data_IF_600126436443
#
_entry.id   IF_600126436443
#
_cell.length_a   1.000
_cell.length_b   1.000
_cell.length_c   1.000
_cell.angle_alpha   90.00
_cell.angle_beta   90.00
_cell.angle_gamma   90.00
#
_symmetry.space_group_name_H-M   'P 1'
#
loop_
_entity.id
_entity.type
_entity.pdbx_description
1 polymer ?
#
# COMPACT_ATOMS: atom_id res chain seq x y z
N UNK A 1 -24.79 -21.09 -29.51
CA UNK A 1 -23.14 -21.68 -28.83
C UNK A 1 -23.05 -22.47 -27.72
N UNK A 2 -22.01 -22.57 -27.97
CA UNK A 2 -21.89 -24.29 -26.75
C UNK A 2 -20.72 -23.43 -25.57
N UNK A 3 -21.93 -23.37 -24.70
CA UNK A 3 -20.43 -22.32 -23.10
C UNK A 3 -20.25 -23.85 -23.13
N UNK A 4 -18.39 -23.83 -22.60
CA UNK A 4 -17.78 -24.77 -22.06
C UNK A 4 -18.15 -25.18 -20.41
N UNK A 5 -18.01 -26.26 -20.00
CA UNK A 5 -18.10 -26.33 -18.65
C UNK A 5 -16.94 -25.73 -17.77
N UNK A 6 -17.04 -24.76 -16.88
CA UNK A 6 -16.02 -24.14 -16.38
C UNK A 6 -15.12 -25.40 -15.49
N UNK A 7 -13.75 -25.20 -15.17
CA UNK A 7 -13.13 -25.63 -13.70
C UNK A 7 -13.38 -24.99 -12.72
N UNK A 8 -14.22 -26.33 -12.08
CA UNK A 8 -14.49 -26.23 -10.04
C UNK A 8 -13.30 -26.46 -9.57
N UNK A 9 -12.81 -25.57 -8.63
CA UNK A 9 -11.30 -25.54 -7.92
C UNK A 9 -12.27 -25.38 -6.56
N UNK A 10 -11.17 -25.62 -5.17
CA UNK A 10 -11.58 -25.67 -4.30
C UNK A 10 -10.85 -24.55 -3.49
N UNK A 11 -11.90 -23.79 -3.07
CA UNK A 11 -11.33 -22.33 -2.12
C UNK A 11 -11.89 -22.26 -1.15
N UNK A 12 -10.86 -21.65 -0.33
CA UNK A 12 -10.92 -21.64 1.08
C UNK A 12 -10.47 -19.47 1.79
N UNK A 13 -11.13 -19.04 1.98
CA UNK A 13 -10.96 -17.71 2.56
C UNK A 13 -10.12 -17.86 3.46
N UNK A 14 -9.13 -16.97 3.35
CA UNK A 14 -8.12 -16.69 4.97
C UNK A 14 -7.96 -15.56 5.53
N UNK A 15 -9.24 -14.82 5.14
CA UNK A 15 -8.77 -13.48 5.36
C UNK A 15 -9.33 -13.12 6.66
N UNK A 16 -9.60 -13.92 7.71
CA UNK A 16 -10.64 -13.88 8.61
C UNK A 16 -9.34 -12.77 9.79
N UNK A 17 -7.57 -12.68 9.82
CA UNK A 17 -7.51 -12.13 10.31
C UNK A 17 -7.27 -10.37 10.52
N UNK A 18 -7.51 -10.41 9.07
CA UNK A 18 -8.17 -8.85 8.69
C UNK A 18 -9.56 -7.95 9.24
N UNK A 19 -10.04 -9.34 9.36
CA UNK A 19 -11.70 -9.20 9.84
C UNK A 19 -11.65 -8.03 11.12
N UNK A 20 -12.01 -6.68 11.37
CA UNK A 20 -11.96 -6.24 12.91
C UNK A 20 -13.76 -6.74 13.26
N UNK A 21 -13.48 -7.33 14.78
CA UNK A 21 -14.33 -7.86 15.54
C UNK A 21 -15.11 -6.58 16.21
N UNK A 22 -16.48 -6.96 16.80
CA UNK A 22 -16.67 -6.13 18.00
C UNK A 22 -16.02 -5.94 18.99
N UNK A 23 -15.18 -6.64 20.00
CA UNK A 23 -14.08 -6.49 20.34
C UNK A 23 -12.82 -5.90 19.69
N UNK A 24 -12.55 -5.81 18.75
CA UNK A 24 -11.17 -4.82 18.05
C UNK A 24 -11.75 -3.61 18.22
N UNK A 25 -13.44 -3.32 18.24
CA UNK A 25 -13.60 -1.77 18.26
C UNK A 25 -14.35 -1.02 19.52
N UNK A 26 -13.77 -2.33 20.21
CA UNK A 26 -13.96 -1.57 21.42
C UNK A 26 -13.44 -0.66 22.14
N UNK A 27 -13.13 0.41 22.47
CA UNK A 27 -12.67 1.82 22.74
C UNK A 27 -11.02 2.17 21.70
N UNK A 28 -11.75 1.50 20.52
CA UNK A 28 -10.66 1.97 19.15
C UNK A 28 -10.70 3.24 19.15
N UNK A 29 -11.09 4.18 19.47
CA UNK A 29 -11.51 5.54 19.14
C UNK A 29 -10.45 6.38 20.13
N UNK A 30 -9.91 5.71 21.78
CA UNK A 30 -9.53 5.98 22.73
C UNK A 30 -7.67 5.72 22.89
N UNK A 31 -7.56 5.01 22.19
CA UNK A 31 -6.78 4.09 21.83
C UNK A 31 -5.32 4.83 21.09
N UNK A 32 -4.00 4.74 21.50
CA UNK A 32 -2.87 5.93 21.19
C UNK A 32 -2.21 4.92 19.84
N UNK A 33 -1.94 5.70 18.83
CA UNK A 33 -1.34 4.74 17.90
C UNK A 33 0.02 4.43 18.24
N UNK A 34 0.88 4.98 19.48
CA UNK A 34 1.89 4.24 19.51
C UNK A 34 2.08 2.60 19.64
N UNK A 35 0.79 2.19 20.20
CA UNK A 35 0.51 0.74 20.12
C UNK A 35 0.85 -0.18 19.30
N UNK A 36 0.72 0.60 17.90
CA UNK A 36 1.14 -0.22 16.95
C UNK A 36 2.54 -0.36 16.25
N UNK A 37 3.00 0.96 16.73
CA UNK A 37 4.78 0.96 16.74
C UNK A 37 5.53 -0.32 17.64
N UNK A 38 4.88 -0.32 19.17
CA UNK A 38 5.52 -1.18 19.63
C UNK A 38 5.29 -2.48 19.53
N UNK A 39 4.15 -2.88 19.09
CA UNK A 39 3.77 -4.54 18.50
C UNK A 39 4.64 -4.48 17.16
N UNK A 40 5.06 -3.46 16.49
CA UNK A 40 5.55 -4.04 15.18
C UNK A 40 6.95 -4.17 15.30
N UNK A 41 7.61 -3.47 16.52
CA UNK A 41 8.92 -3.33 16.90
C UNK A 41 9.37 -5.06 17.90
N UNK A 42 8.34 -5.05 19.23
CA UNK A 42 8.30 -6.40 19.56
C UNK A 42 8.11 -7.50 18.54
N UNK A 43 7.50 -7.98 17.70
CA UNK A 43 7.48 -8.68 16.58
C UNK A 43 8.73 -9.07 15.33
N UNK A 44 9.15 -7.71 15.32
CA UNK A 44 9.99 -7.95 13.90
C UNK A 44 11.78 -7.83 14.77
N UNK A 45 11.94 -6.94 16.14
CA UNK A 45 12.97 -7.41 16.51
C UNK A 45 14.08 -9.02 16.64
N UNK A 46 13.02 -9.99 17.03
CA UNK A 46 13.28 -11.17 17.00
C UNK A 46 14.58 -11.57 15.41
N UNK A 47 13.52 -11.27 14.45
CA UNK A 47 13.95 -11.76 12.88
C UNK A 47 15.10 -10.73 12.59
N UNK A 48 15.37 -9.72 13.49
CA UNK A 48 16.25 -8.79 12.56
C UNK A 48 17.53 -8.98 13.43
N UNK A 49 17.32 -9.89 14.64
CA UNK A 49 18.30 -9.79 15.87
C UNK A 49 18.87 -10.82 15.02
N UNK A 50 18.27 -12.12 14.74
CA UNK A 50 18.48 -13.33 13.88
C UNK A 50 19.48 -12.68 12.16
N UNK A 51 18.91 -12.01 11.74
CA UNK A 51 19.51 -11.46 10.29
C UNK A 51 20.86 -10.76 10.39
N UNK A 52 20.63 -10.47 11.35
CA UNK A 52 21.57 -9.29 11.56
C UNK A 52 23.32 -10.52 12.46
N UNK A 53 22.88 -11.08 13.18
CA UNK A 53 23.61 -12.42 13.60
C UNK A 53 24.56 -13.03 12.38
N UNK A 54 23.77 -13.38 11.35
CA UNK A 54 23.83 -14.21 9.94
C UNK A 54 24.70 -13.28 9.07
N UNK A 55 24.24 -12.09 8.66
CA UNK A 55 24.69 -11.19 8.06
C UNK A 55 26.09 -10.45 8.81
N UNK A 56 26.21 -10.34 9.93
CA UNK A 56 27.20 -9.68 10.41
C UNK A 56 28.43 -10.59 10.97
N UNK A 57 27.86 -11.83 11.10
CA UNK A 57 29.00 -12.82 11.53
C UNK A 57 29.49 -13.55 10.54
N UNK A 58 28.79 -13.47 9.04
CA UNK A 58 29.69 -13.88 7.60
C UNK A 58 30.91 -12.83 7.97
N UNK A 59 30.23 -11.62 8.03
CA UNK A 59 31.96 -10.94 7.67
C UNK A 59 32.83 -10.15 8.57
N UNK A 60 32.91 -11.13 9.49
CA UNK A 60 33.58 -11.72 10.35
C UNK A 60 34.67 -12.57 9.83
N UNK A 61 35.96 -12.30 8.96
CA UNK A 61 37.00 -13.27 8.56
C UNK A 61 38.09 -13.38 9.85
N UNK A 62 37.55 -12.94 10.92
CA UNK A 62 38.32 -13.25 12.56
C UNK A 62 38.16 -14.03 13.29
N UNK A 63 38.57 -15.04 13.49
CA UNK A 63 38.58 -16.19 14.83
C UNK A 63 37.53 -15.84 15.83
N UNK A 64 36.72 -14.27 16.23
CA UNK A 64 35.49 -14.39 16.83
C UNK A 64 34.77 -13.86 16.18
N UNK A 65 33.81 -14.75 15.96
CA UNK A 65 32.46 -14.69 15.54
C UNK A 65 31.39 -14.07 16.73
N UNK A 66 32.14 -13.94 17.56
CA UNK A 66 30.75 -13.73 19.10
C UNK A 66 30.00 -12.04 19.19
N UNK A 67 30.80 -11.16 18.30
CA UNK A 67 31.35 -9.99 19.16
C UNK A 67 29.90 -8.90 18.70
N UNK A 68 28.99 -9.06 17.83
CA UNK A 68 27.85 -7.82 17.13
C UNK A 68 26.83 -8.38 17.88
N UNK A 69 27.21 -7.74 19.36
CA UNK A 69 25.76 -7.44 20.36
C UNK A 69 24.45 -6.23 20.01
N UNK A 70 23.71 -6.73 20.24
CA UNK A 70 22.60 -5.37 20.04
C UNK A 70 22.74 -4.74 21.12
N UNK A 71 23.22 -3.19 20.81
CA UNK A 71 22.41 -2.15 21.84
C UNK A 71 21.69 -1.57 21.53
N UNK A 72 21.24 -0.55 22.72
CA UNK A 72 20.82 0.54 22.60
C UNK A 72 21.16 1.74 22.15
N UNK A 73 20.75 2.34 21.66
CA UNK A 73 21.22 4.16 21.10
C UNK A 73 22.09 4.56 22.10
N UNK A 74 21.33 4.70 23.44
CA UNK A 74 21.74 5.23 24.36
C UNK A 74 22.73 5.00 25.73
N UNK A 75 22.99 3.82 24.91
CA UNK A 75 24.85 3.15 25.60
C UNK A 75 25.53 3.07 24.42
N UNK A 76 25.37 3.59 23.62
CA UNK A 76 26.56 3.73 22.36
C UNK A 76 27.73 5.07 23.23
N UNK A 77 28.70 4.39 22.82
CA UNK A 77 29.72 5.76 23.25
C UNK A 77 30.12 5.95 21.61
N UNK A 78 30.70 7.63 21.29
CA UNK A 78 31.53 7.89 20.38
C UNK A 78 32.17 7.07 19.52
N UNK A 79 31.63 6.98 18.13
CA UNK A 79 32.72 6.24 17.12
C UNK A 79 32.69 4.48 17.41
N UNK A 80 32.19 4.30 18.31
CA UNK A 80 31.54 2.84 18.54
C UNK A 80 31.00 2.23 17.58
N UNK A 81 31.40 1.34 17.05
CA UNK A 81 30.42 0.33 16.04
C UNK A 81 29.75 -0.45 17.03
N UNK A 82 28.46 -0.05 16.40
CA UNK A 82 27.03 -1.11 17.23
C UNK A 82 26.13 -1.64 16.15
N UNK A 83 25.62 -2.84 16.10
CA UNK A 83 24.42 -2.83 16.04
C UNK A 83 22.76 -2.45 16.86
N UNK A 84 22.42 -1.85 15.96
CA UNK A 84 20.77 -1.20 16.69
C UNK A 84 19.62 -1.44 16.20
N UNK A 85 18.74 -1.41 16.98
CA UNK A 85 17.57 -1.99 15.83
C UNK A 85 16.38 -1.06 16.54
N UNK A 86 15.75 -0.15 15.88
CA UNK A 86 14.65 0.43 16.01
C UNK A 86 13.80 0.67 14.50
N UNK A 87 12.79 1.97 14.55
CA UNK A 87 12.14 2.26 13.49
C UNK A 87 12.78 3.87 12.83
N UNK A 88 12.54 3.78 11.42
CA UNK A 88 12.79 4.93 10.50
C UNK A 88 11.46 6.05 10.18
N UNK A 89 12.73 7.02 10.73
CA UNK A 89 11.14 8.51 10.49
C UNK A 89 11.83 9.15 9.34
N UNK A 90 10.49 9.46 8.08
CA UNK A 90 11.47 10.38 7.79
C UNK A 90 10.85 11.48 7.68
N UNK A 91 11.65 12.44 8.20
CA UNK A 91 11.28 14.15 8.49
C UNK A 91 11.18 14.93 6.82
N UNK A 92 10.16 14.99 6.43
CA UNK A 92 9.81 16.26 5.21
C UNK A 92 9.25 17.07 5.62
N UNK A 93 9.90 18.15 4.93
CA UNK A 93 9.73 19.35 5.05
C UNK A 93 8.21 20.00 4.39
N UNK A 94 8.02 19.05 3.47
CA UNK A 94 6.37 19.69 2.89
C UNK A 94 5.55 18.66 3.02
N UNK A 95 5.58 17.66 4.24
CA UNK A 95 4.56 16.77 4.71
C UNK A 95 3.52 17.59 5.13
N UNK A 96 2.67 17.80 4.98
CA UNK A 96 1.23 18.58 5.66
C UNK A 96 0.97 17.84 6.69
N UNK A 97 0.64 18.89 7.58
CA UNK A 97 0.19 18.69 9.32
C UNK A 97 -0.70 19.43 9.54
N UNK A 98 -1.80 18.97 10.44
CA UNK A 98 -2.84 19.38 11.17
C UNK A 98 -2.65 20.77 11.65
N UNK A 99 -1.16 20.97 12.63
CA UNK A 99 -1.25 22.00 13.22
C UNK A 99 -0.71 23.00 12.74
N UNK A 100 -0.51 22.54 11.10
CA UNK A 100 0.44 23.91 10.40
C UNK A 100 -1.19 24.21 9.75
N UNK A 101 -2.08 23.63 9.31
CA UNK A 101 -3.19 24.25 9.02
C UNK A 101 -3.99 24.90 9.46
N UNK A 102 -3.85 24.30 11.09
CA UNK A 102 -4.63 25.46 11.66
C UNK A 102 -4.04 26.58 11.96
N UNK A 103 -2.74 26.97 12.19
CA UNK A 103 -1.83 27.95 12.37
C UNK A 103 -2.25 28.83 11.16
N UNK A 104 -2.11 27.86 10.28
CA UNK A 104 -2.19 29.20 9.05
C UNK A 104 -3.65 29.53 8.94
N UNK A 105 -4.83 28.78 9.24
CA UNK A 105 -6.30 29.24 9.66
C UNK A 105 -6.33 30.34 10.38
N UNK A 106 -5.49 30.42 11.36
CA UNK A 106 -5.65 31.65 12.75
C UNK A 106 -5.00 32.69 12.51
N UNK A 107 -4.04 32.88 11.20
CA UNK A 107 -3.04 34.13 10.83
C UNK A 107 -2.07 33.51 11.44
N UNK A 108 -1.50 32.82 12.46
CA UNK A 108 -0.25 32.84 13.54
C UNK A 108 0.98 32.54 13.09
N UNK A 109 0.99 32.20 11.68
CA UNK A 109 2.30 32.30 10.94
C UNK A 109 1.89 32.94 9.28
N UNK A 110 2.80 33.82 9.30
CA UNK A 110 3.26 34.65 7.65
C UNK A 110 3.39 33.31 6.89
N UNK A 111 2.77 33.53 5.63
CA UNK A 111 2.47 32.62 4.45
C UNK A 111 3.58 33.09 3.88
N UNK A 112 4.96 31.69 3.67
CA UNK A 112 5.59 31.24 3.10
C UNK A 112 5.05 30.61 1.78
N UNK A 113 4.78 31.48 0.92
CA UNK A 113 4.31 31.14 -0.36
C UNK A 113 5.70 31.12 -1.35
N UNK A 114 6.54 30.32 -1.07
CA UNK A 114 7.29 29.75 -2.65
C UNK A 114 6.21 28.99 -3.77
N UNK A 115 5.77 30.08 -4.82
CA UNK A 115 5.04 28.96 -5.73
C UNK A 115 5.86 28.26 -6.97
N UNK A 116 7.30 27.91 -6.67
CA UNK A 116 8.12 26.97 -7.74
C UNK A 116 7.76 25.68 -7.13
N UNK A 117 7.36 25.60 -5.57
CA UNK A 117 7.78 24.22 -5.42
C UNK A 117 7.07 22.91 -5.04
N UNK A 118 5.81 22.80 -6.18
CA UNK A 118 4.89 21.98 -5.64
C UNK A 118 5.20 20.67 -6.33
N UNK A 119 5.83 20.28 -7.01
CA UNK A 119 6.31 19.35 -8.30
C UNK A 119 7.03 18.13 -7.55
N UNK A 120 7.67 18.10 -6.22
CA UNK A 120 8.69 17.52 -5.21
C UNK A 120 8.31 17.12 -4.10
N UNK A 121 7.61 16.25 -3.24
CA UNK A 121 7.20 16.25 -1.88
C UNK A 121 8.92 15.87 -1.00
N UNK A 122 9.97 15.60 -1.81
CA UNK A 122 10.97 15.43 -1.52
C UNK A 122 12.28 17.19 -1.61
N UNK A 123 12.56 17.48 -0.81
CA UNK A 123 13.22 18.80 -0.50
C UNK A 123 14.84 18.61 0.14
N UNK A 124 15.75 18.91 -0.41
CA UNK A 124 16.79 19.19 0.28
C UNK A 124 16.91 19.28 1.52
N UNK A 125 16.03 19.82 2.23
CA UNK A 125 15.84 19.69 3.84
C UNK A 125 15.74 18.65 4.94
N UNK A 126 15.22 17.66 3.44
CA UNK A 126 14.22 16.30 4.48
C UNK A 126 15.94 15.17 4.51
N UNK A 127 15.06 14.64 6.04
CA UNK A 127 16.23 13.80 6.40
C UNK A 127 16.01 12.68 7.28
N UNK A 128 16.46 11.76 7.24
CA UNK A 128 16.33 10.50 8.17
C UNK A 128 16.32 10.66 9.44
N UNK A 129 15.73 10.26 9.93
CA UNK A 129 15.89 9.48 11.79
C UNK A 129 15.41 7.90 12.27
N UNK A 130 16.16 7.72 12.91
CA UNK A 130 15.92 6.62 13.53
C UNK A 130 15.69 6.59 15.16
N UNK A 131 14.35 5.68 15.49
CA UNK A 131 13.94 5.76 16.77
C UNK A 131 14.14 4.52 17.37
N UNK A 132 14.86 4.07 18.47
CA UNK A 132 14.65 2.92 19.13
C UNK A 132 13.84 3.16 20.56
N UNK A 133 14.11 2.62 21.73
CA UNK A 133 13.05 2.47 22.72
C UNK A 133 13.03 3.67 22.83
N UNK A 134 14.15 4.81 23.72
CA UNK A 134 14.98 5.78 24.27
C UNK A 134 15.09 7.51 24.12
N UNK A 135 15.73 7.07 22.31
CA UNK A 135 16.25 8.18 21.56
C UNK A 135 16.00 8.03 20.35
N UNK A 136 16.10 9.49 19.74
CA UNK A 136 15.90 9.67 18.22
C UNK A 136 17.57 10.12 17.89
N UNK A 137 17.91 9.08 16.97
CA UNK A 137 19.12 10.36 16.06
C UNK A 137 18.90 10.69 14.65
N UNK A 138 19.56 11.23 13.99
CA UNK A 138 19.79 11.91 12.64
C UNK A 138 20.35 10.52 12.37
N UNK A 139 19.79 9.94 10.94
CA UNK A 139 20.94 9.17 10.09
C UNK A 139 22.02 9.99 8.60
N UNK A 140 22.88 8.97 8.90
CA UNK A 140 23.89 9.84 7.60
C UNK A 140 24.55 8.60 6.96
N UNK A 141 25.18 8.28 5.90
CA UNK A 141 25.99 7.46 5.52
C UNK A 141 25.42 6.13 4.36
N UNK A 142 25.69 5.22 4.47
CA UNK A 142 25.21 4.24 3.43
C UNK A 142 23.44 3.81 3.38
N UNK A 143 22.53 5.25 3.46
CA UNK A 143 21.14 4.90 3.48
C UNK A 143 20.78 5.96 2.90
N UNK A 144 19.72 5.49 1.56
CA UNK A 144 19.10 6.53 1.11
C UNK A 144 17.51 7.00 1.92
N UNK A 145 17.23 7.77 1.19
CA UNK A 145 15.33 8.21 1.36
C UNK A 145 14.59 7.21 0.55
N UNK A 146 15.26 7.10 -0.79
CA UNK A 146 14.19 6.14 -1.31
C UNK A 146 14.35 4.76 -1.25
N UNK A 147 15.09 4.37 -0.29
CA UNK A 147 15.49 2.39 -0.15
C UNK A 147 14.48 2.07 1.15
N UNK A 148 14.05 3.57 2.05
CA UNK A 148 13.04 3.05 3.03
C UNK A 148 12.16 4.38 3.25
N UNK A 149 11.01 3.53 4.60
CA UNK A 149 9.85 4.51 4.45
C UNK A 149 9.54 4.84 5.62
N UNK A 150 8.94 5.64 6.41
CA UNK A 150 8.43 6.30 7.64
C UNK A 150 8.00 4.57 8.24
N UNK A 151 8.53 4.28 9.30
CA UNK A 151 7.70 2.94 9.61
C UNK A 151 8.28 1.54 9.71
N UNK A 152 9.10 1.88 8.90
CA UNK A 152 10.27 0.80 8.26
C UNK A 152 10.96 0.03 9.85
N UNK A 153 10.43 -0.98 10.60
CA UNK A 153 11.41 -1.41 11.35
C UNK A 153 12.56 -2.12 10.99
N UNK A 154 13.54 -1.92 11.06
CA UNK A 154 14.97 -2.61 10.79
C UNK A 154 16.26 -2.28 11.82
N UNK A 155 17.35 -3.65 11.73
CA UNK A 155 18.32 -3.15 12.13
C UNK A 155 19.59 -2.42 11.66
N UNK A 156 20.38 -1.79 12.06
CA UNK A 156 21.47 -0.98 11.69
C UNK A 156 22.70 -1.32 12.50
N UNK A 157 23.81 -1.44 11.36
CA UNK A 157 25.03 -1.73 11.47
C UNK A 157 25.56 -0.39 11.23
N UNK A 158 26.57 0.14 11.96
CA UNK A 158 26.94 1.26 11.60
C UNK A 158 27.89 2.55 13.44
N UNK A 159 27.96 3.68 13.65
CA UNK A 159 28.26 4.12 14.35
C UNK A 159 27.80 5.03 14.77
N UNK A 160 27.60 5.66 16.10
CA UNK A 160 27.78 7.48 16.96
C UNK A 160 28.57 8.11 16.45
N UNK A 161 28.47 9.02 15.56
CA UNK A 161 29.67 10.24 14.42
C UNK A 161 29.14 11.29 15.75
N UNK A 162 27.99 12.17 16.39
CA UNK A 162 27.78 12.41 17.04
C UNK A 162 26.14 12.03 17.96
N UNK A 163 25.94 13.10 19.18
CA UNK A 163 25.32 13.03 20.34
C UNK A 163 23.75 12.55 19.09
N UNK A 164 23.74 13.21 18.45
CA UNK A 164 22.41 13.09 17.98
C UNK A 164 22.68 12.49 16.35
N UNK A 165 23.32 12.05 15.54
CA UNK A 165 23.86 11.58 14.44
C UNK A 165 24.89 9.87 14.36
N UNK A 166 23.81 8.71 13.60
CA UNK A 166 24.29 7.76 13.56
C UNK A 166 24.64 7.50 12.33
N UNK A 167 25.78 7.30 11.92
CA UNK A 167 26.52 6.76 10.85
C UNK A 167 26.41 5.62 10.10
N UNK A 168 25.47 4.94 9.54
CA UNK A 168 24.75 3.94 8.86
C UNK A 168 26.28 3.05 7.72
N UNK A 169 26.23 2.17 7.93
CA UNK A 169 27.48 1.05 7.20
C UNK A 169 26.05 0.47 6.53
N UNK A 170 25.50 -0.55 7.43
CA UNK A 170 24.47 -1.30 6.71
C UNK A 170 23.35 -1.30 6.86
N UNK A 171 22.09 -1.62 6.18
CA UNK A 171 21.06 -2.24 6.68
C UNK A 171 20.54 -3.29 6.62
N UNK A 172 20.00 -3.81 8.23
CA UNK A 172 19.79 -5.39 8.41
C UNK A 172 18.16 -5.26 8.45
N UNK A 173 17.38 -5.98 7.38
CA UNK A 173 16.01 -5.70 7.01
C UNK A 173 15.69 -7.54 7.71
N UNK A 174 14.32 -7.79 8.87
CA UNK A 174 14.09 -8.74 9.30
C UNK A 174 13.92 -10.11 8.29
N UNK A 175 14.19 -11.13 9.27
CA UNK A 175 14.89 -12.49 8.58
C UNK A 175 13.21 -12.75 7.71
N UNK A 176 13.18 -13.18 6.69
CA UNK A 176 11.86 -13.43 5.74
C UNK A 176 10.90 -14.59 6.24
N UNK A 177 9.80 -14.38 6.52
CA UNK A 177 8.83 -15.83 7.38
C UNK A 177 8.70 -16.76 6.26
N UNK A 178 8.66 -18.25 6.92
CA UNK A 178 8.82 -19.23 5.99
C UNK A 178 7.84 -19.66 5.63
N UNK A 179 7.98 -19.67 3.74
CA UNK A 179 7.47 -19.59 2.82
C UNK A 179 6.85 -21.37 2.75
N UNK A 180 5.33 -21.53 2.29
CA UNK A 180 5.19 -22.97 2.37
C UNK A 180 5.76 -23.27 0.56
N UNK A 181 6.78 -24.66 0.84
CA UNK A 181 6.93 -24.98 -0.70
C UNK A 181 5.68 -25.11 -1.72
N UNK A 182 5.96 -24.45 -3.16
CA UNK A 182 5.38 -24.66 -4.37
C UNK A 182 4.30 -25.72 -4.66
N UNK A 183 2.72 -25.90 -4.73
CA UNK A 183 2.04 -27.28 -4.82
C UNK A 183 3.48 -28.01 -6.55
N UNK A 184 2.75 -28.92 -6.09
CA UNK A 184 3.65 -29.94 -7.53
C UNK A 184 2.49 -30.08 -8.91
N UNK A 185 1.55 -30.14 -8.12
CA UNK A 185 0.31 -30.37 -9.23
C UNK A 185 -0.20 -29.15 -10.02
N UNK A 186 -0.41 -28.82 -11.20
CA UNK A 186 -0.87 -27.59 -11.76
C UNK A 186 -2.23 -27.96 -11.96
N UNK A 187 -3.27 -27.20 -11.82
CA UNK A 187 -4.66 -26.98 -11.94
C UNK A 187 -4.76 -26.88 -13.33
N UNK A 188 -4.01 -25.92 -14.01
CA UNK A 188 -4.48 -25.32 -15.58
C UNK A 188 -5.84 -24.50 -15.54
N UNK A 189 -6.33 -24.12 -14.14
CA UNK A 189 -7.30 -22.94 -14.15
C UNK A 189 -6.21 -21.54 -13.73
N UNK A 190 -7.25 -20.80 -14.29
CA UNK A 190 -6.60 -19.20 -14.14
C UNK A 190 -7.30 -18.15 -13.29
N UNK A 191 -6.93 -16.92 -12.46
CA UNK A 191 -7.31 -16.21 -12.15
C UNK A 191 -7.23 -14.73 -12.35
N UNK A 192 -7.98 -14.32 -12.90
CA UNK A 192 -7.94 -12.71 -13.65
C UNK A 192 -8.37 -11.67 -12.08
N UNK A 193 -6.93 -10.82 -12.30
CA UNK A 193 -6.89 -9.63 -11.31
C UNK A 193 -7.63 -8.76 -12.24
N UNK A 194 -8.68 -7.39 -11.48
CA UNK A 194 -8.31 -6.50 -11.98
C UNK A 194 -8.64 -5.17 -10.95
N UNK A 195 -8.42 -4.17 -11.21
CA UNK A 195 -8.78 -3.19 -10.05
C UNK A 195 -8.87 -1.35 -10.75
N UNK A 196 -9.31 -0.23 -10.18
CA UNK A 196 -9.24 0.71 -10.71
C UNK A 196 -10.06 1.21 -12.15
N UNK A 197 -11.36 0.12 -11.51
CA UNK A 197 -12.57 0.78 -12.96
C UNK A 197 -13.18 1.97 -12.82
N UNK A 198 -12.68 2.61 -11.40
CA UNK A 198 -12.98 3.78 -11.33
C UNK A 198 -14.71 4.01 -12.05
N UNK A 199 -15.38 3.12 -12.05
CA UNK A 199 -16.93 3.49 -12.48
C UNK A 199 -17.64 4.65 -11.40
N UNK A 200 -17.57 5.84 -12.86
CA UNK A 200 -18.23 7.42 -12.23
C UNK A 200 -19.68 7.43 -12.41
N UNK A 201 -20.52 6.70 -13.30
CA UNK A 201 -22.13 6.68 -13.80
C UNK A 201 -22.34 7.41 -14.59
N UNK A 202 -21.26 8.30 -15.34
CA UNK A 202 -21.31 9.47 -16.42
C UNK A 202 -20.31 8.57 -17.52
N UNK A 203 -21.58 8.13 -18.51
CA UNK A 203 -20.59 7.41 -19.81
C UNK A 203 -19.73 7.59 -20.11
N UNK A 204 -19.80 9.75 -20.47
CA UNK A 204 -18.90 10.41 -21.22
C UNK A 204 -17.49 10.25 -20.61
N UNK A 205 -17.71 10.38 -18.78
CA UNK A 205 -16.40 10.65 -17.74
C UNK A 205 -15.75 8.65 -18.01
N UNK A 206 -16.62 8.17 -17.80
CA UNK A 206 -16.14 6.98 -17.62
C UNK A 206 -15.31 6.28 -18.90
N UNK A 207 -14.97 6.95 -20.04
CA UNK A 207 -14.53 6.45 -21.01
C UNK A 207 -13.11 7.05 -20.81
N UNK A 208 -12.81 8.18 -20.76
CA UNK A 208 -11.36 8.77 -20.25
C UNK A 208 -10.44 8.00 -19.37
N UNK A 209 -11.17 7.61 -18.52
CA UNK A 209 -10.32 6.68 -16.55
C UNK A 209 -9.71 5.21 -17.57
N UNK A 210 -10.47 4.22 -18.20
CA UNK A 210 -10.33 2.86 -18.99
C UNK A 210 -9.61 3.17 -20.05
N UNK A 211 -8.82 4.23 -20.59
CA UNK A 211 -8.11 4.70 -21.56
C UNK A 211 -6.77 4.00 -21.50
N UNK A 212 -6.17 4.37 -20.48
CA UNK A 212 -4.93 3.94 -19.94
C UNK A 212 -4.85 2.37 -19.76
N UNK A 213 -5.78 1.59 -19.21
CA UNK A 213 -5.64 0.07 -19.50
C UNK A 213 -5.56 -0.76 -20.93
N UNK A 214 -6.24 -0.25 -21.53
CA UNK A 214 -5.80 -1.26 -22.82
C UNK A 214 -4.91 -0.93 -23.45
N UNK A 215 -4.50 0.33 -23.79
CA UNK A 215 -2.88 0.44 -24.42
C UNK A 215 -1.74 1.01 -23.53
N UNK A 216 -1.03 0.47 -22.96
CA UNK A 216 0.06 0.65 -22.24
C UNK A 216 1.29 0.98 -24.17
N UNK A 217 0.69 1.91 -24.48
CA UNK A 217 2.04 2.41 -25.33
C UNK A 217 1.51 4.31 -25.76
N UNK A 218 2.50 5.04 -25.38
CA UNK A 218 2.80 5.96 -25.64
C UNK A 218 2.57 6.61 -27.12
N UNK A 219 2.02 7.16 -27.66
CA UNK A 219 2.36 8.03 -28.92
C UNK A 219 0.97 7.90 -29.67
N UNK A 220 -0.67 8.85 -29.56
CA UNK A 220 -0.99 9.33 -31.02
C UNK A 220 -1.90 9.95 -30.50
N UNK A 221 -1.35 11.25 -29.50
CA UNK A 221 -2.24 12.94 -30.05
C UNK A 221 -2.34 13.19 -31.19
N UNK A 222 -3.51 12.92 -31.98
CA UNK A 222 -4.39 13.73 -32.62
C UNK A 222 -5.64 12.58 -33.48
N UNK A 223 -6.10 11.65 -33.33
CA UNK A 223 -6.70 10.98 -34.34
C UNK A 223 -8.11 10.73 -32.96
N UNK A 224 -9.59 11.25 -33.39
CA UNK A 224 -10.80 10.34 -33.27
C UNK A 224 -11.31 11.14 -31.42
N UNK A 225 -12.08 12.34 -32.22
CA UNK A 225 -12.54 13.04 -31.48
C UNK A 225 -14.10 13.20 -31.48
N UNK A 226 -14.92 12.27 -32.10
CA UNK A 226 -15.72 11.91 -32.27
C UNK A 226 -16.98 10.63 -32.44
N UNK A 227 -15.75 9.43 -31.68
CA UNK A 227 -16.52 8.29 -31.59
C UNK A 227 -16.13 7.68 -29.88
N UNK A 228 -16.29 8.95 -29.35
CA UNK A 228 -15.78 8.42 -27.81
C UNK A 228 -17.42 7.94 -26.50
N UNK A 229 -18.49 8.31 -27.00
CA UNK A 229 -19.51 7.99 -25.59
C UNK A 229 -19.63 6.54 -25.90
N UNK A 230 -18.71 5.59 -26.94
CA UNK A 230 -19.24 4.02 -26.96
C UNK A 230 -18.27 3.21 -26.27
N UNK A 231 -17.05 3.77 -25.82
CA UNK A 231 -15.79 2.70 -25.88
C UNK A 231 -15.53 1.94 -24.49
N UNK A 232 -16.15 2.67 -22.77
CA UNK A 232 -16.03 1.88 -21.60
C UNK A 232 -17.27 0.84 -21.39
N UNK A 233 -17.99 1.41 -21.36
CA UNK A 233 -19.37 0.32 -21.71
C UNK A 233 -19.01 -0.38 -21.86
N UNK A 234 -18.65 -0.38 -23.50
CA UNK A 234 -18.26 -1.32 -24.54
C UNK A 234 -16.70 -2.28 -23.89
N UNK A 235 -15.56 -1.95 -23.25
CA UNK A 235 -14.57 -2.45 -23.01
C UNK A 235 -15.24 -3.45 -21.60
N UNK A 236 -15.90 -3.26 -20.65
CA UNK A 236 -16.52 -3.95 -19.93
C UNK A 236 -17.41 -4.95 -20.04
N UNK A 237 -18.41 -4.70 -20.96
CA UNK A 237 -19.11 -5.52 -21.49
C UNK A 237 -18.60 -6.15 -22.35
N UNK A 238 -17.80 -6.04 -23.36
CA UNK A 238 -16.93 -7.18 -24.36
C UNK A 238 -15.98 -7.94 -23.21
N UNK A 239 -15.43 -7.39 -21.96
CA UNK A 239 -14.83 -8.43 -20.80
C UNK A 239 -15.66 -9.60 -20.77
N UNK A 240 -16.84 -8.86 -20.10
CA UNK A 240 -18.12 -9.56 -19.39
C UNK A 240 -18.16 -10.57 -20.57
N UNK A 241 -18.76 -10.49 -22.08
CA UNK A 241 -19.13 -11.27 -22.83
C UNK A 241 -18.02 -12.39 -23.23
N UNK A 242 -16.72 -11.75 -22.98
CA UNK A 242 -15.56 -12.71 -23.39
C UNK A 242 -15.56 -13.83 -22.07
N UNK A 243 -15.69 -13.37 -21.03
CA UNK A 243 -15.47 -14.19 -19.50
C UNK A 243 -16.49 -15.23 -19.63
N UNK A 244 -17.91 -14.88 -19.91
CA UNK A 244 -19.34 -15.42 -20.38
C UNK A 244 -19.36 -16.32 -21.45
N UNK A 245 -18.17 -16.45 -21.98
CA UNK A 245 -17.80 -17.05 -23.80
C UNK A 245 -18.65 -16.88 -24.65
N UNK A 246 -19.40 -15.78 -24.68
CA UNK A 246 -20.34 -15.63 -25.92
C UNK A 246 -19.61 -14.72 -27.02
N UNK A 247 -18.25 -14.24 -26.74
CA UNK A 247 -17.31 -14.05 -27.48
C UNK A 247 -16.72 -14.93 -28.19
N UNK A 248 -17.27 -15.50 -29.13
CA UNK A 248 -17.01 -16.37 -30.46
C UNK A 248 -16.66 -17.99 -29.85
N UNK A 249 -16.45 -18.69 -30.72
CA UNK A 249 -15.96 -20.18 -29.99
C UNK A 249 -14.88 -20.80 -29.25
N UNK A 250 -15.52 -21.26 -28.12
CA UNK A 250 -14.85 -21.34 -26.85
C UNK A 250 -14.56 -22.74 -26.50
N UNK A 251 -13.12 -23.70 -26.70
CA UNK A 251 -12.86 -24.47 -26.52
C UNK A 251 -12.45 -24.81 -25.16
N UNK A 252 -12.26 -25.97 -24.31
CA UNK A 252 -12.13 -25.97 -22.85
C UNK A 252 -10.81 -25.57 -22.59
N UNK A 253 -9.98 -25.63 -23.67
CA UNK A 253 -8.50 -25.16 -23.69
C UNK A 253 -8.02 -23.50 -24.09
N UNK A 254 -9.05 -23.02 -24.03
CA UNK A 254 -9.54 -21.38 -24.10
C UNK A 254 -8.75 -21.10 -22.96
N UNK A 255 -8.69 -19.31 -22.84
CA UNK A 255 -7.92 -18.91 -21.77
C UNK A 255 -9.46 -18.24 -20.73
N UNK A 256 -10.49 -17.82 -21.18
CA UNK A 256 -12.11 -17.66 -21.01
C UNK A 256 -12.66 -18.85 -20.19
N UNK A 257 -12.39 -19.97 -20.89
CA UNK A 257 -13.09 -21.32 -20.37
C UNK A 257 -12.27 -21.77 -19.14
N UNK A 258 -10.74 -21.40 -18.58
CA UNK A 258 -9.83 -21.51 -17.51
C UNK A 258 -9.93 -20.59 -17.06
N UNK A 259 -10.29 -20.04 -17.11
CA UNK A 259 -10.90 -18.74 -15.66
C UNK A 259 -11.86 -19.25 -14.24
N UNK A 260 -11.41 -19.29 -13.43
CA UNK A 260 -12.09 -19.84 -12.78
C UNK A 260 -12.59 -18.65 -11.35
N UNK A 261 -11.94 -18.02 -11.14
CA UNK A 261 -11.95 -16.91 -10.60
C UNK A 261 -11.50 -15.44 -10.94
N UNK A 262 -12.80 -14.50 -10.90
CA UNK A 262 -12.10 -12.64 -11.28
C UNK A 262 -11.83 -12.29 -9.53
N UNK A 263 -10.86 -11.38 -9.33
CA UNK A 263 -10.36 -11.01 -7.91
C UNK A 263 -10.40 -9.42 -8.82
N UNK A 264 -11.68 -8.08 -7.91
CA UNK A 264 -11.32 -7.14 -8.14
C UNK A 264 -10.96 -6.51 -7.10
N UNK A 265 -9.63 -5.36 -7.13
CA UNK A 265 -8.63 -5.30 -6.50
C UNK A 265 -9.18 -3.80 -6.39
N UNK A 266 -9.83 -2.92 -5.31
CA UNK A 266 -9.88 -1.71 -5.14
C UNK A 266 -10.86 -0.83 -6.35
N UNK A 267 -10.92 0.39 -5.97
CA UNK A 267 -11.20 1.35 -7.05
C UNK A 267 -12.29 1.38 -8.24
N UNK A 268 -13.25 0.56 -7.90
CA UNK A 268 -14.94 -0.04 -8.57
C UNK A 268 -15.00 1.33 -8.85
N UNK A 269 -15.70 1.82 -7.90
CA UNK A 269 -16.42 3.09 -8.09
C UNK A 269 -15.31 4.30 -8.16
N UNK A 270 -15.65 5.51 -8.75
CA UNK A 270 -14.97 6.53 -8.85
C UNK A 270 -15.86 7.50 -8.46
N UNK A 271 -16.62 7.80 -7.17
CA UNK A 271 -17.48 9.04 -6.82
C UNK A 271 -16.75 10.43 -7.42
N UNK A 272 -17.58 11.31 -8.96
CA UNK A 272 -17.32 11.88 -9.28
C UNK A 272 -17.01 13.17 -8.60
N UNK A 273 -15.61 14.18 -8.60
CA UNK A 273 -15.83 14.97 -7.12
C UNK A 273 -16.75 15.61 -6.73
N UNK A 274 -16.94 14.92 -5.47
CA UNK A 274 -18.02 15.80 -4.65
C UNK A 274 -17.07 17.21 -4.55
N UNK A 275 -18.15 18.26 -5.46
CA UNK A 275 -17.12 19.60 -5.20
C UNK A 275 -17.98 19.85 -3.76
N UNK A 276 -16.97 19.64 -3.22
CA UNK A 276 -17.27 20.40 -1.29
C UNK A 276 -17.26 21.88 -1.84
N UNK A 277 -18.64 22.67 -2.14
CA UNK A 277 -19.17 23.86 -2.02
C UNK A 277 -19.35 23.70 -0.43
N UNK A 278 -18.59 24.20 0.45
CA UNK A 278 -18.76 24.42 1.92
C UNK A 278 -19.26 25.99 1.82
N UNK A 279 -20.55 25.86 1.68
CA UNK A 279 -21.71 26.87 2.24
C UNK A 279 -22.43 26.38 3.48
N UNK A 280 -22.18 26.92 4.45
CA UNK A 280 -21.86 26.75 5.76
C UNK A 280 -23.33 26.94 6.35
N UNK A 281 -24.82 26.61 5.68
CA UNK A 281 -25.91 26.21 5.97
C UNK A 281 -26.91 24.60 5.49
N UNK A 282 -26.63 24.13 5.49
CA UNK A 282 -26.97 23.04 5.28
C UNK A 282 -26.76 21.58 5.90
N UNK A 283 -26.02 21.38 6.99
CA UNK A 283 -26.17 20.37 7.63
C UNK A 283 -27.39 19.81 8.83
N UNK A 284 -28.38 19.34 7.93
CA UNK A 284 -29.82 18.65 8.59
C UNK A 284 -30.55 17.65 7.58
N UNK A 285 -30.11 17.45 6.51
CA UNK A 285 -30.78 16.44 5.85
C UNK A 285 -29.85 15.49 4.90
N UNK A 286 -29.05 14.86 5.48
CA UNK A 286 -29.33 12.91 4.48
C UNK A 286 -28.70 12.37 5.60
N UNK A 287 -30.12 11.52 6.41
CA UNK A 287 -29.97 10.43 7.21
C UNK A 287 -30.64 9.41 5.90
N UNK A 288 -29.74 8.08 5.70
CA UNK A 288 -29.86 6.92 4.99
C UNK A 288 -30.87 6.90 3.78
N UNK A 289 -29.95 6.43 2.61
CA UNK A 289 -30.45 4.99 1.79
C UNK A 289 -29.15 4.37 1.55
N UNK A 290 -28.74 3.11 1.98
CA UNK A 290 -27.59 2.17 1.10
C UNK A 290 -28.97 0.97 0.05
N UNK A 291 -28.94 0.83 -0.99
CA UNK A 291 -29.63 0.16 -1.68
C UNK A 291 -29.25 -1.35 -1.97
N UNK A 292 -29.37 -2.34 -1.81
CA UNK A 292 -28.68 -3.57 -2.18
C UNK A 292 -29.14 -3.51 -3.49
N UNK A 293 -28.01 -3.65 -4.51
CA UNK A 293 -28.90 -4.41 -6.12
C UNK A 293 -28.63 -5.95 -6.04
N UNK A 294 -29.86 -6.18 -5.91
CA UNK A 294 -29.81 -8.04 -6.16
C UNK A 294 -29.95 -8.17 -7.44
N UNK A 295 -28.97 -8.60 -8.24
CA UNK A 295 -29.57 -9.01 -9.56
C UNK A 295 -29.68 -10.50 -9.79
N UNK A 296 -31.39 -11.13 -10.48
CA UNK A 296 -31.29 -12.54 -10.01
C UNK A 296 -30.55 -13.37 -11.42
N UNK A 297 -30.10 -12.67 -12.22
CA UNK A 297 -29.36 -13.02 -13.25
C UNK A 297 -27.77 -13.72 -13.55
N UNK A 298 -27.23 -13.25 -12.82
CA UNK A 298 -25.63 -14.03 -12.67
C UNK A 298 -25.25 -14.72 -11.39
N UNK A 299 -24.83 -16.07 -12.18
CA UNK A 299 -24.22 -16.83 -11.58
C UNK A 299 -23.24 -16.76 -10.41
N UNK A 300 -22.63 -15.75 -10.73
CA UNK A 300 -21.10 -15.21 -9.93
C UNK A 300 -21.69 -14.90 -8.75
N UNK A 301 -21.04 -14.77 -7.76
CA UNK A 301 -20.93 -14.43 -6.12
C UNK A 301 -19.93 -13.52 -6.04
N UNK A 302 -20.30 -12.52 -6.13
CA UNK A 302 -19.63 -10.99 -6.19
C UNK A 302 -18.93 -11.20 -4.82
N UNK A 303 -17.51 -11.41 -4.48
CA UNK A 303 -17.25 -10.41 -3.01
C UNK A 303 -16.80 -9.26 -3.29
N UNK A 304 -17.74 -8.27 -2.71
CA UNK A 304 -17.23 -7.00 -3.04
C UNK A 304 -16.44 -6.83 -1.36
N UNK A 305 -15.00 -6.02 -1.69
CA UNK A 305 -14.60 -6.15 -0.61
C UNK A 305 -14.63 -4.33 -0.37
N UNK A 306 -15.56 -3.58 0.21
CA UNK A 306 -15.92 -2.64 -0.02
C UNK A 306 -15.22 -2.12 1.54
N UNK A 307 -13.79 -1.96 1.46
CA UNK A 307 -13.25 -1.54 3.00
C UNK A 307 -13.29 0.50 2.84
N UNK A 308 -14.94 0.72 3.19
CA UNK A 308 -15.59 1.60 3.83
C UNK A 308 -16.53 1.07 4.20
N UNK A 309 -15.97 1.01 5.66
CA UNK A 309 -16.92 1.49 6.92
C UNK A 309 -16.00 2.49 7.94
N UNK A 310 -16.08 3.68 8.43
CA UNK A 310 -15.93 4.33 9.32
C UNK A 310 -17.06 4.11 9.98
#
# INVERSE_FOLDING_TARGET
MVQCQRMDLSYTNRSKKYELTAEDKQDAFERQYYHVYAARLELLKPRILEAGKKILGMFSNTFQSEDVEYKQLEDLEMFEKAFVIGTIEKRISKRPGVLKEIAEEELIVPEDYDGDEMMSIVSNKDFLEFEDEKQIVKLQGNISMDEVATGCTVGLYGSQVKSDVFNVEQIIWPTPRPQRPWPSKKTGGVVAFISGLELTGDAANDVSSSFAFLFGVADTKKVMLKYFEAVVISSFELMSSWLNQELFCVDSASLAARVERMVVLGDSIAVGQVRFFFSSKQLSAMTSTTSLIYSSEWNFQFLMCNCWQI
#
